data_IF_484911924864
#
_entry.id   IF_484911924864
#
_cell.length_a   1.000
_cell.length_b   1.000
_cell.length_c   1.000
_cell.angle_alpha   90.00
_cell.angle_beta   90.00
_cell.angle_gamma   90.00
#
_symmetry.space_group_name_H-M   'P 1'
#
loop_
_entity.id
_entity.type
_entity.pdbx_description
1 polymer ?
#
# COMPACT_ATOMS: atom_id res chain seq x y z
N UNK A 1 -15.32 -36.27 2.76
CA UNK A 1 -14.32 -36.35 1.57
C UNK A 1 -13.25 -35.72 2.58
N UNK A 2 -12.31 -36.79 2.33
CA UNK A 2 -11.16 -36.98 3.34
C UNK A 2 -10.00 -35.72 3.15
N UNK A 3 -10.07 -34.96 4.58
CA UNK A 3 -9.17 -33.64 4.01
C UNK A 3 -7.49 -34.77 3.87
N UNK A 4 -6.79 -34.40 2.89
CA UNK A 4 -5.25 -35.28 3.12
C UNK A 4 -4.56 -34.22 4.14
N UNK A 5 -3.91 -34.83 4.94
CA UNK A 5 -2.83 -33.85 6.15
C UNK A 5 -1.93 -33.99 4.92
N UNK A 6 -1.27 -33.16 4.35
CA UNK A 6 0.08 -32.30 3.81
C UNK A 6 1.76 -32.06 5.21
N UNK A 7 2.37 -33.12 4.67
CA UNK A 7 3.71 -32.81 5.91
C UNK A 7 4.21 -31.34 5.32
N UNK A 8 4.28 -30.63 5.92
CA UNK A 8 5.12 -29.41 5.89
C UNK A 8 6.36 -29.16 5.03
N UNK A 9 6.36 -29.19 3.76
CA UNK A 9 7.62 -28.69 2.79
C UNK A 9 7.45 -26.90 3.08
N UNK A 10 8.32 -26.79 3.87
CA UNK A 10 9.28 -25.47 4.30
C UNK A 10 9.58 -25.13 2.75
N UNK A 11 9.01 -24.52 1.75
CA UNK A 11 9.82 -24.24 0.73
C UNK A 11 9.57 -22.79 0.55
N UNK A 12 10.62 -22.16 1.31
CA UNK A 12 11.12 -20.90 1.48
C UNK A 12 11.40 -19.92 -0.17
N UNK A 13 10.15 -20.36 -0.98
CA UNK A 13 10.38 -19.43 -2.47
C UNK A 13 10.88 -17.72 -1.56
N UNK A 14 11.57 -16.85 -2.07
CA UNK A 14 11.56 -15.48 -1.56
C UNK A 14 11.41 -14.66 -2.79
N UNK A 15 11.31 -13.85 -2.52
CA UNK A 15 10.41 -12.69 -3.34
C UNK A 15 11.56 -12.85 -4.82
N UNK A 16 10.70 -12.78 -5.78
CA UNK A 16 11.52 -12.83 -7.03
C UNK A 16 11.09 -11.69 -7.62
N UNK A 17 12.10 -10.67 -7.68
CA UNK A 17 12.25 -9.83 -8.42
C UNK A 17 12.70 -10.06 -9.52
N UNK A 18 11.55 -9.17 -10.47
CA UNK A 18 11.91 -9.17 -12.07
C UNK A 18 11.05 -10.53 -12.58
N UNK A 19 9.61 -10.76 -12.65
CA UNK A 19 9.34 -11.45 -13.94
C UNK A 19 9.52 -13.06 -14.64
N UNK A 20 9.38 -14.04 -13.55
CA UNK A 20 8.76 -14.81 -13.96
C UNK A 20 8.29 -15.37 -12.86
N UNK A 21 6.84 -15.87 -12.53
CA UNK A 21 6.27 -17.14 -11.44
C UNK A 21 6.24 -17.88 -12.04
N UNK A 22 7.29 -19.02 -12.48
CA UNK A 22 7.21 -20.06 -12.78
C UNK A 22 6.27 -21.37 -11.80
N UNK A 23 4.65 -20.96 -11.94
CA UNK A 23 4.40 -22.73 -11.42
C UNK A 23 4.87 -23.53 -11.60
N UNK A 24 6.25 -24.04 -11.14
CA UNK A 24 7.00 -25.30 -11.08
C UNK A 24 5.68 -26.42 -10.30
N UNK A 25 5.87 -27.12 -10.11
CA UNK A 25 4.68 -28.81 -10.05
C UNK A 25 5.01 -28.35 -8.49
N UNK A 26 4.93 -28.00 -7.55
CA UNK A 26 4.83 -27.78 -6.37
C UNK A 26 3.46 -28.35 -5.27
N UNK A 27 3.17 -29.15 -4.67
CA UNK A 27 2.60 -29.49 -4.13
C UNK A 27 1.86 -29.12 -3.19
N UNK A 28 1.38 -27.76 -3.18
CA UNK A 28 1.64 -26.92 -1.89
C UNK A 28 0.89 -25.61 -1.93
N UNK A 29 0.17 -25.11 -1.11
CA UNK A 29 -0.13 -23.46 -1.13
C UNK A 29 1.37 -22.76 -1.20
N UNK A 30 0.90 -21.65 -2.46
CA UNK A 30 2.18 -20.58 -2.43
C UNK A 30 1.48 -19.37 -2.78
N UNK A 31 2.36 -18.47 -2.58
CA UNK A 31 1.65 -17.15 -3.05
C UNK A 31 3.28 -16.14 -3.48
N UNK A 32 3.10 -15.32 -4.81
CA UNK A 32 3.78 -14.31 -4.65
C UNK A 32 3.89 -12.75 -5.24
N UNK A 33 4.59 -11.82 -4.93
CA UNK A 33 4.55 -10.40 -5.49
C UNK A 33 5.82 -10.20 -5.88
N UNK A 34 5.47 -9.60 -7.19
CA UNK A 34 6.47 -8.84 -7.82
C UNK A 34 6.64 -7.46 -7.94
N UNK A 35 7.75 -6.70 -7.93
CA UNK A 35 7.98 -5.22 -7.43
C UNK A 35 9.23 -4.45 -8.67
N UNK A 36 9.13 -3.55 -8.74
CA UNK A 36 10.06 -2.87 -9.44
C UNK A 36 10.37 -1.89 -9.51
N UNK A 37 11.51 -1.15 -8.72
CA UNK A 37 11.97 0.16 -8.63
C UNK A 37 12.98 0.21 -9.45
N UNK A 38 13.16 2.02 -9.69
CA UNK A 38 13.73 2.49 -10.36
C UNK A 38 14.02 4.04 -9.41
N UNK A 39 15.95 4.04 -9.94
CA UNK A 39 16.59 5.06 -9.16
C UNK A 39 15.62 6.50 -9.92
N UNK A 40 15.39 7.45 -8.91
CA UNK A 40 15.18 9.19 -9.32
C UNK A 40 15.78 10.36 -9.21
N UNK A 41 16.31 11.24 -10.75
CA UNK A 41 17.26 12.25 -10.46
C UNK A 41 16.50 12.89 -11.06
N UNK A 42 16.80 14.35 -9.55
CA UNK A 42 16.23 16.01 -10.23
C UNK A 42 17.51 16.33 -9.89
N UNK A 43 17.51 17.34 -10.99
CA UNK A 43 18.20 18.85 -11.41
C UNK A 43 17.21 20.12 -11.10
N UNK A 44 17.76 21.22 -10.27
CA UNK A 44 17.10 22.56 -10.36
C UNK A 44 18.18 23.71 -9.69
N UNK A 45 17.73 24.56 -9.76
CA UNK A 45 18.25 25.65 -9.64
C UNK A 45 18.53 25.78 -7.96
N UNK A 46 17.23 25.66 -7.07
CA UNK A 46 17.02 25.67 -5.87
C UNK A 46 17.68 24.94 -4.89
N UNK A 47 17.83 23.73 -5.24
CA UNK A 47 18.30 22.04 -4.71
C UNK A 47 16.60 21.75 -4.09
N UNK A 48 15.60 21.80 -3.87
CA UNK A 48 14.45 21.72 -3.77
C UNK A 48 13.39 20.62 -4.01
N UNK A 49 12.81 19.55 -3.34
CA UNK A 49 12.14 18.92 -4.18
C UNK A 49 10.67 19.09 -3.41
N UNK A 50 9.37 19.02 -3.95
CA UNK A 50 8.17 19.60 -3.64
C UNK A 50 7.85 18.24 -3.72
N UNK A 51 7.85 17.29 -3.80
CA UNK A 51 7.00 16.00 -3.39
C UNK A 51 7.96 14.74 -3.93
N UNK A 52 7.88 13.83 -3.05
CA UNK A 52 8.04 12.32 -3.35
C UNK A 52 7.00 11.49 -3.95
N UNK A 53 6.96 10.96 -4.80
CA UNK A 53 6.00 9.77 -5.36
C UNK A 53 6.51 8.62 -5.92
N UNK A 54 5.41 7.43 -5.51
CA UNK A 54 5.32 6.02 -6.01
C UNK A 54 4.08 6.21 -7.27
N UNK A 55 4.13 5.01 -8.49
CA UNK A 55 3.07 4.35 -8.59
C UNK A 55 3.44 3.32 -9.04
N UNK A 56 3.17 2.09 -7.92
CA UNK A 56 3.40 0.67 -8.37
C UNK A 56 2.67 0.24 -8.81
N UNK A 57 3.18 -0.98 -9.83
CA UNK A 57 2.38 -1.98 -10.23
C UNK A 57 2.57 -3.15 -9.63
N UNK A 58 1.48 -3.75 -9.20
CA UNK A 58 1.66 -5.25 -8.36
C UNK A 58 0.87 -6.08 -9.26
N UNK A 59 1.49 -7.24 -8.97
CA UNK A 59 0.92 -8.69 -9.46
C UNK A 59 1.38 -10.05 -8.67
N UNK A 60 -0.19 -9.99 -7.85
CA UNK A 60 0.11 -10.55 -6.46
C UNK A 60 -0.93 -12.05 -7.16
N UNK A 61 -0.34 -13.71 -7.28
CA UNK A 61 -0.38 -14.30 -7.74
C UNK A 61 -0.69 -15.22 -6.26
N UNK A 62 -1.49 -16.87 -6.46
CA UNK A 62 -1.92 -17.53 -5.39
C UNK A 62 -1.88 -18.88 -5.70
N UNK A 63 -1.55 -20.15 -5.09
CA UNK A 63 -2.05 -21.39 -6.09
C UNK A 63 -1.71 -22.10 -5.15
N UNK A 64 -2.85 -23.21 -5.12
CA UNK A 64 -3.25 -24.39 -4.49
C UNK A 64 -3.48 -24.32 -2.93
N UNK A 65 -4.30 -23.19 -2.46
CA UNK A 65 -4.98 -23.10 -1.81
C UNK A 65 -5.82 -24.09 -0.97
N UNK A 66 -6.46 -24.61 0.10
CA UNK A 66 -7.43 -25.24 0.04
C UNK A 66 -8.81 -24.67 0.33
N UNK A 67 -8.75 -23.68 0.67
CA UNK A 67 -9.81 -22.32 0.90
C UNK A 67 -9.83 -21.16 -0.11
N UNK A 68 -10.82 -20.73 -0.84
CA UNK A 68 -10.78 -19.72 -1.98
C UNK A 68 -10.43 -18.44 -1.05
N UNK A 69 -9.65 -17.60 -1.75
CA UNK A 69 -9.15 -16.36 -1.89
C UNK A 69 -10.72 -15.56 -2.49
N UNK A 70 -11.09 -14.54 -1.34
CA UNK A 70 -12.03 -13.90 -2.14
C UNK A 70 -11.40 -12.34 -2.12
N UNK A 71 -10.71 -11.83 -1.03
CA UNK A 71 -9.96 -10.63 -1.05
C UNK A 71 -8.67 -10.34 -0.61
N UNK A 72 -7.83 -9.47 -1.26
CA UNK A 72 -6.65 -9.40 -1.61
C UNK A 72 -6.44 -7.84 -0.02
N UNK A 73 -5.97 -8.24 1.06
CA UNK A 73 -5.87 -6.63 1.57
C UNK A 73 -3.78 -6.89 1.72
N UNK A 74 -3.38 -5.19 1.21
CA UNK A 74 -2.23 -4.71 1.06
C UNK A 74 -2.20 -3.10 1.83
N UNK A 75 -0.89 -3.32 2.43
CA UNK A 75 -0.33 -2.34 3.01
C UNK A 75 0.96 -2.29 2.31
N UNK A 76 1.32 -0.57 2.00
CA UNK A 76 2.47 0.12 1.82
C UNK A 76 3.02 0.87 2.81
N UNK A 77 4.62 0.82 3.19
CA UNK A 77 4.87 1.43 4.11
C UNK A 77 6.25 2.13 3.76
N UNK A 78 6.72 3.07 4.51
CA UNK A 78 7.77 3.76 3.34
C UNK A 78 8.69 4.60 4.74
N UNK A 79 10.23 4.16 4.75
CA UNK A 79 11.31 5.15 5.14
C UNK A 79 12.00 5.69 4.40
N UNK A 80 12.23 6.59 4.61
CA UNK A 80 13.20 7.38 4.74
C UNK A 80 14.81 8.30 4.91
N UNK A 81 15.83 8.34 4.50
CA UNK A 81 16.78 8.68 5.17
C UNK A 81 17.07 8.17 6.57
N UNK A 82 16.52 6.47 6.67
CA UNK A 82 16.97 5.73 7.95
C UNK A 82 16.13 6.10 8.99
N UNK A 83 15.00 7.31 8.81
CA UNK A 83 13.70 6.81 9.82
C UNK A 83 12.78 6.20 10.54
N UNK A 84 11.94 6.38 10.85
CA UNK A 84 10.76 5.13 11.25
C UNK A 84 10.13 4.70 9.63
N UNK A 85 8.94 3.85 9.94
CA UNK A 85 8.54 3.10 8.78
C UNK A 85 7.36 3.65 9.10
N UNK A 86 6.66 4.25 8.25
CA UNK A 86 4.97 4.81 7.84
C UNK A 86 4.60 3.88 7.15
N UNK A 87 2.81 3.54 7.25
CA UNK A 87 1.90 3.47 6.78
C UNK A 87 1.58 4.49 5.44
N UNK A 88 1.73 4.26 4.36
CA UNK A 88 1.61 5.15 3.37
C UNK A 88 0.19 4.85 2.55
N UNK A 89 0.12 3.51 2.41
CA UNK A 89 -1.26 3.17 1.93
C UNK A 89 -1.95 2.00 2.54
N UNK A 90 -2.89 1.57 2.36
CA UNK A 90 -3.24 0.08 2.55
C UNK A 90 -4.90 0.17 2.08
N UNK A 91 -5.33 -0.96 1.52
CA UNK A 91 -6.66 -1.53 1.05
C UNK A 91 -6.83 -2.91 0.97
N UNK A 92 -8.16 -3.33 0.91
CA UNK A 92 -8.85 -4.50 0.76
C UNK A 92 -9.49 -4.53 -0.44
N UNK A 93 -8.68 -4.41 -1.17
CA UNK A 93 -10.05 -4.37 -2.57
C UNK A 93 -10.82 -6.30 -2.34
N UNK A 94 -11.92 -6.33 -3.06
CA UNK A 94 -12.51 -7.57 -3.49
C UNK A 94 -12.33 -7.91 -4.43
N UNK A 95 -12.35 -9.45 -4.26
CA UNK A 95 -12.11 -9.73 -5.95
C UNK A 95 -13.59 -9.57 -6.68
N UNK A 96 -13.32 -9.76 -8.01
CA UNK A 96 -14.47 -10.33 -8.80
C UNK A 96 -14.58 -12.11 -8.93
N UNK A 97 -15.87 -12.18 -8.87
CA UNK A 97 -15.74 -13.43 -9.27
C UNK A 97 -14.93 -14.12 -10.04
N UNK A 98 -14.45 -13.90 -11.46
CA UNK A 98 -13.52 -14.47 -11.96
C UNK A 98 -12.05 -14.46 -11.79
N UNK A 99 -11.58 -13.82 -10.56
CA UNK A 99 -10.66 -13.44 -10.09
C UNK A 99 -10.38 -14.33 -8.79
N UNK A 100 -11.70 -14.52 -7.99
CA UNK A 100 -11.26 -15.45 -6.77
C UNK A 100 -11.12 -17.14 -7.35
N UNK A 101 -10.49 -17.58 -5.77
CA UNK A 101 -10.42 -18.62 -6.61
C UNK A 101 -9.16 -19.68 -5.29
N UNK A 102 -8.79 -20.55 -5.68
CA UNK A 102 -8.14 -21.98 -4.58
C UNK A 102 -6.45 -21.10 -5.68
N UNK A 103 -6.50 -20.86 -6.48
CA UNK A 103 -5.60 -20.33 -7.39
C UNK A 103 -6.39 -19.47 -8.39
N UNK A 104 -5.11 -18.08 -8.47
CA UNK A 104 -5.33 -16.79 -9.03
C UNK A 104 -4.15 -15.60 -9.27
N UNK A 105 -4.81 -14.85 -10.17
CA UNK A 105 -3.95 -13.45 -9.75
C UNK A 105 -5.05 -11.97 -10.34
N UNK A 106 -3.88 -11.58 -9.08
CA UNK A 106 -4.61 -9.88 -9.08
C UNK A 106 -3.36 -9.32 -9.83
N UNK A 107 -3.67 -8.62 -10.93
CA UNK A 107 -3.30 -7.58 -11.40
C UNK A 107 -3.75 -6.02 -11.22
N UNK A 108 -2.90 -5.78 -10.63
CA UNK A 108 -3.50 -3.78 -10.36
C UNK A 108 -2.53 -3.13 -11.26
N UNK A 109 -2.68 -3.15 -12.11
CA UNK A 109 -2.38 -2.20 -12.92
C UNK A 109 -2.84 -0.80 -13.10
N UNK A 110 -1.81 0.19 -13.73
CA UNK A 110 -2.11 1.58 -13.23
C UNK A 110 -2.91 2.05 -12.30
N UNK A 111 -1.65 1.87 -10.95
CA UNK A 111 -2.43 1.95 -9.98
C UNK A 111 -2.94 3.59 -9.92
N UNK A 112 -2.03 4.48 -10.57
CA UNK A 112 -2.35 6.09 -10.95
C UNK A 112 -4.14 6.05 -11.38
N UNK A 113 -4.01 4.81 -12.18
CA UNK A 113 -5.64 5.20 -12.93
C UNK A 113 -6.80 4.91 -11.69
N UNK A 114 -6.39 4.07 -10.39
CA UNK A 114 -7.40 3.63 -9.57
C UNK A 114 -7.48 4.32 -8.64
N UNK A 115 -6.48 5.20 -8.41
CA UNK A 115 -5.86 6.21 -7.27
C UNK A 115 -6.21 7.87 -7.88
N UNK A 116 -6.62 8.21 -9.21
CA UNK A 116 -6.27 9.32 -9.27
C UNK A 116 -5.17 9.82 -9.41
N UNK A 117 -4.09 9.52 -8.61
CA UNK A 117 -2.56 10.41 -8.79
C UNK A 117 -1.67 9.09 -8.18
N UNK A 118 -0.26 9.13 -7.93
CA UNK A 118 0.38 8.57 -7.36
C UNK A 118 0.38 8.58 -5.75
N UNK A 119 0.95 7.91 -5.27
CA UNK A 119 1.40 7.96 -3.50
C UNK A 119 2.07 8.59 -3.30
N UNK A 120 2.35 9.66 -2.37
CA UNK A 120 3.27 10.38 -1.78
C UNK A 120 4.34 10.23 -0.93
N UNK A 121 5.36 10.31 -0.62
CA UNK A 121 6.06 8.94 0.06
C UNK A 121 7.03 10.19 1.22
N UNK A 122 7.36 11.27 0.54
CA UNK A 122 6.91 12.64 0.66
C UNK A 122 6.26 14.03 0.44
N UNK A 123 6.05 14.95 0.86
CA UNK A 123 5.43 16.03 0.89
C UNK A 123 6.08 17.65 1.45
N UNK A 124 5.45 18.47 1.68
CA UNK A 124 5.74 19.61 2.06
C UNK A 124 5.24 19.60 3.65
N UNK A 125 4.51 18.75 4.21
CA UNK A 125 3.73 18.84 5.56
C UNK A 125 4.01 17.39 6.05
N UNK A 126 4.71 16.66 5.49
CA UNK A 126 5.85 15.59 6.00
C UNK A 126 4.97 14.28 7.16
N UNK A 127 5.53 13.88 7.75
CA UNK A 127 4.95 12.42 8.75
C UNK A 127 3.46 13.47 9.39
N UNK A 128 2.32 12.78 9.74
CA UNK A 128 1.51 13.64 11.07
C UNK A 128 2.03 13.69 12.21
N UNK A 129 2.14 14.44 13.01
CA UNK A 129 2.14 14.26 14.10
C UNK A 129 0.78 13.76 14.81
N UNK A 130 1.02 12.35 14.65
CA UNK A 130 -0.08 11.29 14.92
C UNK A 130 -0.08 11.12 16.80
N UNK A 131 0.82 11.37 17.67
CA UNK A 131 1.30 11.23 19.28
C UNK A 131 0.21 12.99 19.07
N UNK A 132 0.37 13.95 19.04
CA UNK A 132 -0.44 15.21 19.20
C UNK A 132 -1.73 15.09 18.94
N UNK A 133 -2.35 14.04 18.04
CA UNK A 133 -4.13 14.05 17.60
C UNK A 133 -4.73 13.88 18.60
N UNK A 134 -5.54 14.44 18.77
CA UNK A 134 -6.91 13.98 19.34
C UNK A 134 -7.56 12.70 19.28
N UNK A 135 -6.96 11.78 19.63
CA UNK A 135 -7.98 10.72 19.46
C UNK A 135 -8.59 10.14 19.99
N UNK A 136 -8.93 11.27 21.62
CA UNK A 136 -10.31 10.87 22.29
C UNK A 136 -11.74 11.03 21.92
N UNK A 137 -11.48 12.36 20.81
CA UNK A 137 -12.32 13.07 20.32
C UNK A 137 -13.00 11.95 18.58
N UNK A 138 -11.50 11.24 18.43
CA UNK A 138 -11.48 10.61 17.10
C UNK A 138 -12.78 9.57 17.23
N UNK A 139 -12.38 8.74 18.11
CA UNK A 139 -13.84 7.47 18.55
C UNK A 139 -13.51 6.21 17.88
N UNK A 140 -12.76 5.96 16.47
CA UNK A 140 -12.83 4.59 15.66
C UNK A 140 -11.30 4.03 16.02
N UNK A 141 -10.90 4.71 16.89
CA UNK A 141 -9.53 3.62 16.78
C UNK A 141 -8.69 4.78 17.97
N UNK A 142 -7.98 4.17 19.03
CA UNK A 142 -6.62 5.02 19.16
C UNK A 142 -5.45 5.25 18.08
N UNK A 143 -4.14 5.98 18.45
CA UNK A 143 -3.13 5.87 17.93
C UNK A 143 -2.44 4.76 17.16
N UNK A 144 -2.20 3.61 18.25
CA UNK A 144 -2.04 2.77 18.06
C UNK A 144 -2.52 1.83 17.08
N UNK A 145 -3.56 1.87 17.56
CA UNK A 145 -4.79 0.78 16.59
C UNK A 145 -4.86 1.53 15.13
N UNK A 146 -5.03 2.68 14.79
CA UNK A 146 -4.42 3.35 13.63
C UNK A 146 -3.43 3.18 12.41
N UNK A 147 -2.15 2.98 13.70
CA UNK A 147 -0.61 2.81 12.73
C UNK A 147 -0.20 1.40 12.66
N UNK A 148 -1.04 0.63 13.59
CA UNK A 148 -1.03 -1.02 12.94
C UNK A 148 -2.07 -1.26 12.15
N UNK A 149 -3.18 -0.39 11.96
CA UNK A 149 -4.36 -1.19 10.94
C UNK A 149 -5.11 -1.90 11.88
N UNK A 150 -5.06 -2.50 13.18
CA UNK A 150 -6.31 -2.80 13.12
C UNK A 150 -7.71 -2.30 13.60
N UNK A 151 -7.46 -0.47 13.48
CA UNK A 151 -8.68 0.17 13.53
C UNK A 151 -8.54 1.43 12.68
N UNK A 152 -9.79 2.25 12.18
CA UNK A 152 -8.74 3.19 10.70
C UNK A 152 -10.38 3.94 11.03
N UNK A 153 -11.16 3.79 11.37
CA UNK A 153 -12.57 4.43 11.04
C UNK A 153 -12.69 4.84 9.16
N UNK A 154 -13.32 5.78 8.88
CA UNK A 154 -13.44 6.17 7.45
C UNK A 154 -12.91 7.54 7.28
N UNK A 155 -12.37 7.71 6.14
CA UNK A 155 -11.67 9.17 5.86
C UNK A 155 -12.12 10.17 6.16
N UNK A 156 -13.68 10.50 5.95
CA UNK A 156 -14.37 11.29 6.25
C UNK A 156 -14.26 11.85 7.77
N UNK A 157 -14.44 10.62 8.62
CA UNK A 157 -14.17 10.59 9.93
C UNK A 157 -12.52 11.13 10.06
N UNK A 158 -11.41 10.79 10.01
CA UNK A 158 -10.18 11.00 10.08
C UNK A 158 -9.66 12.32 9.54
N UNK A 159 -10.49 12.77 8.59
CA UNK A 159 -10.68 14.52 8.20
C UNK A 159 -11.05 15.55 8.79
N UNK A 160 -11.84 15.20 9.59
CA UNK A 160 -12.89 15.71 10.60
C UNK A 160 -12.54 16.05 12.02
N UNK A 161 -11.42 14.99 12.36
CA UNK A 161 -11.98 14.86 13.74
C UNK A 161 -10.18 14.40 14.42
N UNK A 162 -9.31 14.13 13.34
CA UNK A 162 -8.01 14.06 13.82
C UNK A 162 -6.95 15.51 13.82
N UNK A 163 -7.42 16.44 12.69
CA UNK A 163 -6.88 17.92 12.51
C UNK A 163 -5.59 17.29 12.11
N UNK A 164 -5.49 16.19 11.61
CA UNK A 164 -3.54 15.67 10.46
C UNK A 164 -3.78 16.22 9.44
N UNK A 165 -2.85 16.11 8.23
CA UNK A 165 -2.70 16.82 7.09
C UNK A 165 -2.46 15.11 7.17
N UNK A 166 -3.76 14.40 6.43
CA UNK A 166 -3.62 13.27 5.78
C UNK A 166 -3.93 13.21 4.24
N UNK A 167 -3.30 11.94 3.42
CA UNK A 167 -3.21 11.65 2.13
C UNK A 167 -4.21 11.08 1.99
N UNK A 168 -5.51 11.46 1.48
CA UNK A 168 -6.80 10.33 0.94
C UNK A 168 -5.90 9.18 -0.44
N UNK A 169 -5.66 8.11 -0.24
CA UNK A 169 -4.99 7.89 -1.11
C UNK A 169 -6.02 6.51 -1.75
N UNK A 170 -7.75 6.59 -1.78
CA UNK A 170 -8.41 5.93 -2.17
C UNK A 170 -9.97 6.60 -1.96
N UNK A 171 -10.20 7.64 -2.40
CA UNK A 171 -10.52 8.61 -2.46
C UNK A 171 -12.29 7.63 -2.75
N UNK A 172 -12.17 6.58 -3.19
CA UNK A 172 -13.72 6.39 -3.95
C UNK A 172 -14.45 5.23 -2.64
N UNK A 173 -13.54 4.90 -2.00
CA UNK A 173 -13.80 4.06 -0.98
C UNK A 173 -13.93 4.74 0.62
N UNK A 174 -13.70 5.58 0.60
CA UNK A 174 -13.66 6.28 2.50
C UNK A 174 -13.22 5.37 3.64
N UNK A 175 -12.03 4.73 3.27
CA UNK A 175 -11.10 4.22 4.25
C UNK A 175 -10.28 4.85 5.03
N UNK A 176 -10.00 4.68 5.82
CA UNK A 176 -8.93 5.72 6.87
C UNK A 176 -7.24 5.72 6.12
N UNK A 177 -6.65 6.68 6.16
CA UNK A 177 -5.61 6.98 5.21
C UNK A 177 -4.94 7.48 6.05
N UNK A 178 -3.57 7.46 5.72
CA UNK A 178 -2.33 8.02 6.15
C UNK A 178 -1.65 9.19 5.25
N UNK A 179 -0.67 9.87 5.91
CA UNK A 179 0.32 11.26 6.01
C UNK A 179 1.43 10.73 5.04
N UNK A 180 2.36 11.86 4.53
CA UNK A 180 3.79 11.02 4.02
C UNK A 180 4.19 10.56 5.05
N UNK A 181 5.80 9.84 4.31
CA UNK A 181 6.37 9.01 5.57
C UNK A 181 7.70 10.32 6.15
N UNK A 182 7.62 11.45 4.96
CA UNK A 182 8.82 12.67 5.17
C UNK A 182 8.59 13.71 4.79
N UNK A 183 8.74 14.94 5.08
CA UNK A 183 8.66 16.57 5.43
C UNK A 183 9.82 16.39 3.57
N UNK A 184 9.53 17.29 2.69
CA UNK A 184 10.28 17.90 1.39
C UNK A 184 10.80 19.23 1.71
N UNK A 185 10.18 19.78 3.42
CA UNK A 185 10.26 21.01 3.77
C UNK A 185 10.19 21.53 5.08
N UNK A 186 10.97 22.12 5.33
CA UNK A 186 11.80 23.06 5.02
C UNK A 186 13.33 22.53 5.31
N UNK A 187 14.57 23.17 5.13
CA UNK A 187 15.39 23.08 5.49
C UNK A 187 16.40 23.38 6.90
N UNK A 188 17.29 22.84 7.84
CA UNK A 188 17.23 21.24 7.72
C UNK A 188 16.62 20.07 7.92
N UNK A 189 15.24 20.37 8.16
CA UNK A 189 14.75 19.41 8.45
C UNK A 189 14.04 17.89 7.74
N UNK A 190 13.95 18.70 6.57
CA UNK A 190 13.84 17.87 5.51
C UNK A 190 15.01 16.97 5.17
N UNK A 191 14.92 15.88 4.83
CA UNK A 191 16.07 14.87 4.13
C UNK A 191 16.29 15.29 2.31
N UNK A 192 15.14 15.77 2.02
CA UNK A 192 15.51 16.48 0.61
C UNK A 192 15.43 17.59 0.11
N UNK A 193 15.20 18.58 1.22
CA UNK A 193 16.18 19.65 1.08
C UNK A 193 17.56 20.32 1.46
N UNK A 194 18.24 20.83 0.40
CA UNK A 194 19.48 21.12 0.78
C UNK A 194 20.05 22.21 0.38
N UNK A 195 21.74 23.32 0.84
CA UNK A 195 21.68 23.95 1.19
C UNK A 195 22.21 24.28 -0.32
N UNK A 196 21.92 25.69 -1.05
CA UNK A 196 22.13 26.05 -2.48
C UNK A 196 23.69 26.53 -2.65
N UNK A 197 24.44 25.25 -2.24
CA UNK A 197 25.88 25.30 -2.33
C UNK A 197 26.72 24.78 -3.47
N UNK A 198 25.74 24.59 -4.56
CA UNK A 198 26.07 23.36 -5.63
C UNK A 198 26.88 21.99 -5.78
N UNK A 199 26.22 21.11 -4.57
CA UNK A 199 26.36 20.14 -4.43
C UNK A 199 25.56 19.35 -4.71
N UNK A 200 25.90 17.61 -4.84
CA UNK A 200 24.42 16.66 -4.67
C UNK A 200 24.40 15.93 -3.91
N UNK A 201 23.14 15.92 -3.19
CA UNK A 201 22.76 15.14 -2.12
C UNK A 201 21.62 13.82 -2.70
N UNK A 202 22.23 12.74 -2.18
CA UNK A 202 21.25 11.43 -2.02
C UNK A 202 20.60 11.25 -0.72
N UNK A 203 19.21 10.88 -1.10
CA UNK A 203 18.45 10.23 -0.05
C UNK A 203 17.77 9.06 -0.08
N UNK A 204 18.55 7.89 0.56
CA UNK A 204 17.64 6.43 0.39
C UNK A 204 16.22 6.82 0.55
N UNK A 205 15.26 5.77 0.01
CA UNK A 205 13.76 5.51 0.74
C UNK A 205 13.54 4.13 0.41
N UNK A 206 13.00 3.57 1.34
CA UNK A 206 12.64 2.27 1.39
C UNK A 206 11.53 2.55 1.35
N UNK A 207 10.88 1.01 1.08
CA UNK A 207 9.52 0.43 0.55
C UNK A 207 9.53 -0.63 1.22
N UNK A 208 8.04 -1.23 1.92
CA UNK A 208 8.05 -2.69 2.39
C UNK A 208 6.59 -2.43 1.63
N UNK A 209 6.48 -3.85 1.49
CA UNK A 209 4.78 -4.30 0.38
C UNK A 209 4.93 -5.71 1.68
N UNK A 210 3.17 -5.37 2.30
CA UNK A 210 2.65 -6.76 3.07
C UNK A 210 1.44 -6.57 2.39
N UNK A 211 0.95 -7.99 1.91
CA UNK A 211 -0.23 -8.77 1.07
C UNK A 211 -0.74 -9.84 2.29
N UNK A 212 -1.89 -9.77 2.40
CA UNK A 212 -2.53 -10.92 2.92
C UNK A 212 -3.96 -11.41 2.33
N UNK A 213 -3.74 -12.79 1.88
CA UNK A 213 -5.34 -13.48 1.25
C UNK A 213 -5.73 -13.47 2.25
N UNK A 214 -7.66 -13.24 1.93
CA UNK A 214 -8.18 -13.36 2.86
C UNK A 214 -9.69 -13.64 2.32
N UNK A 215 -10.16 -14.61 3.31
CA UNK A 215 -11.25 -15.54 2.25
C UNK A 215 -12.39 -14.92 2.16
N UNK A 216 -13.14 -14.93 1.30
CA UNK A 216 -14.66 -14.44 1.14
C UNK A 216 -15.43 -14.17 2.08
N UNK A 217 -16.27 -12.85 2.15
CA UNK A 217 -17.47 -13.05 3.73
C UNK A 217 -18.82 -12.69 3.08
N UNK A 218 -19.72 -12.92 3.70
CA UNK A 218 -20.80 -13.22 3.23
C UNK A 218 -21.53 -11.69 2.51
N UNK A 219 -20.98 -10.34 3.34
CA UNK A 219 -21.19 -9.47 2.98
C UNK A 219 -21.25 -9.33 1.62
N UNK A 220 -19.60 -9.23 1.28
CA UNK A 220 -19.05 -9.01 -0.05
C UNK A 220 -20.01 -9.82 -1.13
N UNK A 221 -20.40 -11.62 -0.88
CA UNK A 221 -20.70 -12.07 -2.03
C UNK A 221 -22.36 -11.74 -1.90
N UNK A 222 -23.35 -11.12 -0.94
CA UNK A 222 -24.05 -10.57 -1.26
C UNK A 222 -24.29 -9.23 -1.91
N UNK A 223 -23.40 -8.24 -1.84
CA UNK A 223 -23.03 -7.08 -2.30
C UNK A 223 -22.87 -7.52 -3.90
N UNK A 224 -22.04 -8.57 -4.39
CA UNK A 224 -21.73 -9.24 -6.09
C UNK A 224 -23.12 -9.60 -6.28
N UNK A 225 -23.55 -10.71 -5.80
CA UNK A 225 -24.62 -11.19 -6.03
C UNK A 225 -25.90 -10.51 -6.48
N UNK A 226 -26.28 -9.51 -5.59
CA UNK A 226 -27.77 -8.94 -6.14
C UNK A 226 -27.14 -7.51 -7.21
N UNK A 227 -26.31 -7.18 -7.60
CA UNK A 227 -25.79 -6.78 -8.41
C UNK A 227 -25.69 -7.10 -9.54
N UNK A 228 -26.16 -6.41 -11.03
CA UNK A 228 -26.03 -7.18 -11.93
C UNK A 228 -24.14 -6.77 -12.72
N UNK A 229 -23.60 -8.34 -13.11
CA UNK A 229 -23.82 -9.17 -13.92
C UNK A 229 -24.80 -10.17 -13.25
N UNK A 230 -24.08 -10.49 -11.97
CA UNK A 230 -24.03 -11.66 -11.43
C UNK A 230 -25.44 -11.74 -11.05
N UNK A 231 -25.93 -10.99 -10.96
CA UNK A 231 -27.45 -11.19 -10.00
C UNK A 231 -28.50 -12.41 -10.17
N UNK A 232 -28.00 -12.94 -8.98
CA UNK A 232 -28.62 -14.63 -8.50
C UNK A 232 -30.05 -14.80 -7.91
N UNK A 233 -30.34 -13.44 -7.20
CA UNK A 233 -31.59 -13.78 -6.19
C UNK A 233 -32.35 -12.88 -6.46
N UNK A 234 -33.55 -12.97 -6.05
CA UNK A 234 -34.14 -11.28 -5.43
C UNK A 234 -33.80 -10.70 -4.36
N UNK A 235 -33.20 -9.29 -4.85
CA UNK A 235 -32.73 -8.41 -3.90
C UNK A 235 -33.62 -8.08 -2.22
N UNK A 236 -33.32 -7.91 -1.68
CA UNK A 236 -33.51 -8.13 -0.48
C UNK A 236 -34.12 -9.21 0.56
N UNK A 237 -33.74 -10.86 -0.09
CA UNK A 237 -33.62 -11.88 0.29
C UNK A 237 -32.55 -12.46 0.56
N UNK A 238 -32.47 -13.09 2.42
CA UNK A 238 -30.97 -13.14 2.91
C UNK A 238 -30.57 -14.68 2.17
N UNK A 239 -29.40 -14.77 1.45
CA UNK A 239 -29.33 -16.18 0.96
C UNK A 239 -28.93 -16.78 1.86
N UNK A 240 -28.47 -18.22 2.16
CA UNK A 240 -27.75 -18.88 2.92
C UNK A 240 -26.23 -18.48 2.29
N UNK A 241 -25.48 -19.36 3.26
CA UNK A 241 -24.11 -19.69 2.80
C UNK A 241 -23.76 -20.22 1.52
N UNK A 242 -24.48 -22.08 1.53
CA UNK A 242 -24.84 -22.40 0.66
C UNK A 242 -25.14 -21.97 -0.91
N UNK A 243 -26.28 -21.40 -0.81
CA UNK A 243 -26.36 -20.52 -2.13
C UNK A 243 -25.79 -19.16 -2.65
N UNK A 244 -25.01 -18.23 -1.67
CA UNK A 244 -23.94 -18.02 -1.98
C UNK A 244 -22.51 -18.67 -2.70
N UNK A 245 -22.20 -19.77 -2.15
CA UNK A 245 -21.04 -20.48 -2.39
C UNK A 245 -21.63 -20.83 -4.04
N UNK A 246 -23.22 -21.87 -4.12
CA UNK A 246 -22.94 -22.11 -5.43
C UNK A 246 -23.05 -20.60 -6.15
N UNK A 247 -23.54 -19.94 -6.01
CA UNK A 247 -23.89 -18.72 -6.81
C UNK A 247 -22.43 -18.37 -7.38
N UNK A 248 -21.37 -18.08 -6.47
CA UNK A 248 -19.83 -17.96 -6.54
C UNK A 248 -19.42 -18.62 -7.43
N UNK A 249 -19.36 -20.55 -7.12
CA UNK A 249 -19.11 -21.42 -8.20
C UNK A 249 -19.42 -21.53 -9.74
N UNK A 250 -20.65 -20.48 -9.79
CA UNK A 250 -21.29 -20.99 -10.93
C UNK A 250 -20.85 -19.44 -12.11
N UNK A 251 -19.77 -18.70 -11.12
CA UNK A 251 -19.84 -17.04 -11.74
C UNK A 251 -17.78 -17.38 -11.73
N UNK A 252 -17.38 -17.93 -11.13
CA UNK A 252 -15.80 -18.11 -10.80
C UNK A 252 -15.44 -19.25 -12.46
N UNK A 253 -14.01 -19.27 -12.18
CA UNK A 253 -13.33 -19.63 -13.74
C UNK A 253 -13.37 -21.38 -13.54
N UNK A 254 -13.71 -21.72 -14.78
CA UNK A 254 -13.95 -23.36 -14.77
C UNK A 254 -13.21 -24.07 -14.06
N UNK A 255 -14.15 -25.49 -13.89
CA UNK A 255 -12.95 -26.08 -12.62
C UNK A 255 -12.84 -25.78 -11.12
N UNK A 256 -13.20 -24.04 -10.89
CA UNK A 256 -13.27 -23.82 -9.26
C UNK A 256 -14.36 -24.10 -8.81
N UNK A 257 -14.13 -24.54 -7.38
CA UNK A 257 -15.51 -24.28 -6.50
C UNK A 257 -15.11 -23.43 -5.30
N UNK A 258 -16.29 -22.69 -4.64
CA UNK A 258 -16.24 -21.99 -3.71
C UNK A 258 -17.16 -23.22 -2.96
N UNK A 259 -16.62 -23.57 -1.20
CA UNK A 259 -17.70 -24.49 -0.30
C UNK A 259 -18.45 -23.00 0.67
N UNK A 260 -19.38 -23.28 0.79
CA UNK A 260 -20.11 -22.60 2.12
C UNK A 260 -19.03 -22.45 3.44
N UNK A 261 -17.88 -23.44 3.29
CA UNK A 261 -17.18 -23.49 4.57
C UNK A 261 -15.98 -22.38 4.41
N UNK A 262 -16.27 -21.99 2.86
CA UNK A 262 -15.08 -20.79 2.83
C UNK A 262 -15.68 -19.65 3.10
N UNK A 263 -16.77 -19.20 3.56
CA UNK A 263 -17.38 -18.21 3.37
C UNK A 263 -17.55 -17.74 5.17
N UNK A 264 -17.13 -16.87 5.00
CA UNK A 264 -17.19 -16.25 6.69
C UNK A 264 -18.27 -15.28 6.63
N UNK A 265 -19.02 -15.32 7.61
CA UNK A 265 -20.55 -15.03 7.91
C UNK A 265 -20.27 -13.50 8.59
N UNK A 266 -18.86 -12.96 9.20
CA UNK A 266 -18.41 -11.90 9.24
C UNK A 266 -17.26 -11.02 9.06
N UNK A 267 -16.43 -10.45 9.17
CA UNK A 267 -14.77 -10.03 8.38
C UNK A 267 -14.53 -11.22 7.95
N UNK A 268 -14.12 -10.90 6.76
CA UNK A 268 -12.83 -12.32 6.64
C UNK A 268 -11.81 -12.69 7.66
N UNK A 269 -11.39 -13.65 7.56
CA UNK A 269 -10.15 -14.70 7.38
C UNK A 269 -9.16 -14.52 6.81
N UNK A 270 -7.81 -14.57 7.34
CA UNK A 270 -6.78 -14.74 6.27
C UNK A 270 -7.07 -16.25 5.91
N UNK A 271 -6.58 -16.28 4.49
CA UNK A 271 -6.91 -18.12 4.26
C UNK A 271 -5.77 -18.97 5.05
N UNK A 272 -6.07 -20.25 5.17
CA UNK A 272 -4.97 -21.21 5.79
C UNK A 272 -4.96 -20.61 7.20
N UNK A 273 -6.20 -20.08 8.02
CA UNK A 273 -5.81 -19.53 9.45
C UNK A 273 -5.94 -21.03 10.32
N UNK A 274 -4.63 -21.42 10.89
CA UNK A 274 -3.95 -22.16 12.01
C UNK A 274 -4.50 -23.52 10.79
N UNK A 275 -4.62 -23.68 9.87
CA UNK A 275 -4.66 -25.14 9.14
C UNK A 275 -3.17 -25.34 8.85
N UNK A 276 -3.64 -26.93 8.71
CA UNK A 276 -2.12 -27.67 8.40
C UNK A 276 -0.91 -27.14 9.15
N UNK A 277 -0.94 -26.93 10.25
CA UNK A 277 0.05 -25.93 11.63
C UNK A 277 0.39 -24.55 10.49
N UNK A 278 0.11 -24.44 9.98
CA UNK A 278 -0.04 -22.21 10.20
C UNK A 278 -0.44 -22.00 11.72
N UNK A 279 0.49 -20.58 11.56
CA UNK A 279 -0.11 -20.33 12.48
C UNK A 279 -1.40 -19.59 12.54
N UNK A 280 -2.24 -19.76 13.60
CA UNK A 280 -3.47 -19.06 14.01
C UNK A 280 -3.48 -17.38 14.24
N UNK A 281 -4.63 -16.68 13.62
CA UNK A 281 -4.62 -15.22 13.88
C UNK A 281 -6.34 -15.42 14.25
N UNK A 282 -6.59 -16.53 15.46
CA UNK A 282 -8.45 -16.11 16.06
C UNK A 282 -8.10 -15.21 17.18
N UNK A 283 -6.82 -14.75 17.69
CA UNK A 283 -6.77 -13.41 18.19
C UNK A 283 -7.62 -12.36 17.76
N UNK A 284 -7.39 -12.11 16.59
CA UNK A 284 -7.49 -10.96 15.97
C UNK A 284 -8.85 -11.02 15.26
N UNK A 285 -9.98 -12.31 15.24
CA UNK A 285 -11.11 -12.46 14.84
C UNK A 285 -12.54 -11.33 15.17
N UNK A 286 -11.97 -10.58 16.28
CA UNK A 286 -12.90 -9.70 16.74
C UNK A 286 -13.39 -8.52 15.92
N UNK A 287 -12.46 -8.21 14.34
CA UNK A 287 -13.28 -7.48 13.69
C UNK A 287 -12.02 -6.21 13.46
N UNK A 288 -11.10 -6.35 14.56
CA UNK A 288 -10.08 -5.71 14.41
C UNK A 288 -8.73 -5.63 13.39
N UNK A 289 -9.26 -6.71 12.44
CA UNK A 289 -7.96 -7.01 11.39
C UNK A 289 -6.41 -7.51 12.13
N UNK A 290 -5.66 -8.05 11.40
CA UNK A 290 -4.12 -8.20 12.01
C UNK A 290 -3.19 -7.20 12.20
N UNK A 291 -2.43 -6.95 13.01
CA UNK A 291 -1.82 -5.97 13.13
C UNK A 291 -0.68 -5.93 12.12
N UNK A 292 -0.30 -5.16 11.81
CA UNK A 292 1.04 -5.04 11.00
C UNK A 292 2.26 -5.52 10.99
N UNK A 293 2.62 -5.49 12.26
CA UNK A 293 3.99 -6.00 12.78
C UNK A 293 3.36 -7.57 12.66
N UNK A 294 2.30 -8.12 13.25
CA UNK A 294 1.88 -9.60 12.98
C UNK A 294 2.08 -9.70 12.05
N UNK A 295 1.82 -9.18 10.99
CA UNK A 295 1.57 -10.12 9.64
C UNK A 295 3.40 -10.11 8.77
N UNK A 296 4.03 -9.23 9.09
CA UNK A 296 5.22 -8.91 8.74
C UNK A 296 6.32 -10.00 9.54
N UNK A 297 5.59 -10.41 10.68
CA UNK A 297 6.41 -11.25 11.60
C UNK A 297 6.26 -13.00 11.02
N UNK A 298 4.76 -13.19 10.62
CA UNK A 298 4.54 -13.88 10.09
C UNK A 298 4.72 -14.64 8.49
N UNK A 299 5.42 -13.61 7.48
CA UNK A 299 5.13 -13.87 6.24
C UNK A 299 5.94 -15.01 5.76
N UNK A 300 7.13 -15.20 6.66
CA UNK A 300 8.05 -16.46 5.91
C UNK A 300 7.42 -18.08 6.42
N UNK A 301 6.26 -17.64 7.70
CA UNK A 301 5.56 -18.54 8.05
C UNK A 301 4.23 -19.35 7.68
N UNK A 302 3.75 -18.80 6.77
CA UNK A 302 2.23 -18.65 6.41
C UNK A 302 2.05 -18.24 4.90
N UNK A 303 1.25 -19.06 4.04
CA UNK A 303 1.80 -19.31 2.83
C UNK A 303 0.99 -17.90 1.89
N UNK A 304 -0.46 -17.72 2.85
CA UNK A 304 -1.51 -16.19 2.59
C UNK A 304 -0.96 -14.85 3.10
N UNK A 305 0.59 -14.84 3.58
CA UNK A 305 1.27 -13.24 3.63
C UNK A 305 2.66 -13.55 3.02
N UNK A 306 2.81 -12.19 2.14
CA UNK A 306 3.86 -12.06 1.37
C UNK A 306 4.49 -10.67 1.96
N UNK A 307 5.79 -10.79 2.60
CA UNK A 307 6.10 -9.41 2.63
C UNK A 307 7.29 -9.28 1.47
N UNK A 308 7.77 -8.06 1.29
CA UNK A 308 8.77 -7.59 0.33
C UNK A 308 8.89 -6.52 0.75
N UNK A 309 10.57 -5.99 0.25
CA UNK A 309 11.29 -4.45 0.85
C UNK A 309 11.92 -4.66 -0.70
N UNK A 310 12.38 -2.84 -0.74
CA UNK A 310 12.87 -2.37 -1.80
C UNK A 310 13.15 -1.13 -1.64
N UNK A 311 14.29 -0.58 -2.20
CA UNK A 311 14.44 0.43 -1.92
C UNK A 311 14.91 1.43 -3.23
N UNK A 312 15.08 2.85 -3.47
CA UNK A 312 15.62 3.54 -4.26
C UNK A 312 15.79 4.78 -4.02
N UNK A 313 17.00 5.46 -4.72
CA UNK A 313 17.86 6.51 -4.05
C UNK A 313 16.99 7.88 -5.38
N UNK A 314 16.87 9.02 -4.21
CA UNK A 314 16.28 10.04 -4.27
C UNK A 314 17.67 10.59 -4.49
N UNK A 315 17.81 11.84 -5.70
CA UNK A 315 19.33 12.29 -6.09
C UNK A 315 18.65 13.90 -6.45
N UNK A 316 19.36 14.82 -5.78
CA UNK A 316 19.07 16.52 -5.97
C UNK A 316 20.42 16.58 -6.56
N UNK A 317 20.63 17.10 -7.80
CA UNK A 317 21.58 18.42 -7.83
C UNK A 317 21.23 19.68 -7.70
N UNK A 318 22.43 20.52 -7.00
CA UNK A 318 22.49 22.06 -6.68
C UNK A 318 22.62 22.99 -8.05
N UNK A 319 22.11 23.06 -9.10
CA UNK A 319 22.97 23.78 -9.68
C UNK A 319 23.01 25.60 -9.04
N UNK A 320 24.46 25.64 -9.15
CA UNK A 320 25.17 27.07 -8.66
C UNK A 320 24.11 28.13 -9.01
N UNK A 321 23.48 28.61 -8.38
CA UNK A 321 22.88 30.32 -9.15
C UNK A 321 24.17 31.41 -9.57
N UNK A 322 24.01 31.38 -10.59
CA UNK A 322 24.87 32.14 -11.59
C UNK A 322 23.98 33.20 -11.67
N UNK A 323 24.26 34.24 -10.73
CA UNK A 323 23.65 35.59 -10.52
C UNK A 323 24.76 36.47 -12.25
N UNK A 324 24.30 36.92 -13.22
CA UNK A 324 24.89 37.07 -14.11
C UNK A 324 24.34 38.73 -13.85
N UNK A 325 25.26 39.72 -12.33
CA UNK A 325 25.05 41.05 -12.51
C UNK A 325 25.83 41.56 -13.58
N UNK A 326 25.47 42.03 -14.84
CA UNK A 326 26.00 42.76 -15.81
C UNK A 326 25.96 44.15 -15.40
N UNK A 327 27.33 44.36 -14.38
CA UNK A 327 26.99 46.18 -14.20
C UNK A 327 27.27 46.63 -15.55
N UNK A 328 26.48 47.15 -15.67
CA UNK A 328 26.68 48.43 -16.90
C UNK A 328 26.94 49.52 -16.13
N UNK A 329 28.38 49.77 -16.48
CA UNK A 329 29.10 50.93 -15.86
C UNK A 329 28.30 52.08 -16.45
N UNK A 330 27.62 52.98 -15.87
CA UNK A 330 27.48 53.99 -16.18
C UNK A 330 28.44 55.13 -16.57
N UNK A 331 29.00 55.43 -17.32
CA UNK A 331 30.26 56.42 -17.60
C UNK A 331 30.08 57.59 -18.06
N UNK A 332 29.03 58.18 -17.14
CA UNK A 332 28.99 59.65 -16.83
C UNK A 332 29.98 60.46 -16.27
N UNK A 333 30.82 61.26 -16.72
CA UNK A 333 31.97 61.80 -16.27
C UNK A 333 32.20 63.61 -17.24
N UNK A 334 30.98 63.99 -17.10
CA UNK A 334 31.25 65.78 -16.53
C UNK A 334 32.38 65.90 -15.74
N UNK A 335 33.48 66.32 -16.97
CA UNK A 335 34.29 67.45 -16.39
C UNK A 335 34.30 68.66 -16.65
N UNK A 336 33.84 69.95 -16.29
CA UNK A 336 34.18 70.97 -16.47
C UNK A 336 35.31 71.51 -15.55
N UNK A 337 36.69 72.36 -16.25
CA UNK A 337 36.50 73.51 -15.52
C UNK A 337 38.23 74.03 -15.42
N UNK A 338 38.74 75.15 -16.36
CA UNK A 338 39.97 75.76 -15.94
C UNK A 338 40.98 75.02 -16.07
N UNK A 339 42.04 76.19 -17.01
CA UNK A 339 43.50 76.87 -16.99
C UNK A 339 44.35 76.77 -17.64
N UNK A 340 44.58 77.91 -18.48
CA UNK A 340 45.80 78.97 -18.69
C UNK A 340 47.17 78.05 -19.57
N UNK A 341 46.96 78.07 -20.94
CA UNK A 341 48.04 79.13 -21.21
C UNK A 341 48.13 79.40 -22.85
#
# INVERSE_FOLDING_TARGET
>A
MERRTFVKAVGSLGVISAGAFTATQTVGAQSGLSIQSNDATVSNDRGDITQVTISPDFDVNWANFDETVGKVFWLVEARVAGGDWYPIYRATPWLSPEQMGTTGTLELDNFESRLGRPLSIADPNGAPDYPGADWNSYGPASEESYLDGTSMGSAGQASNNLDLTLQNNFPSQNAGYYGAAASTKPYPASPFDQETDGESATTEVELRYTVELQRPNRSQLEYIFDNAPYRRYDPGSEATLEELADAATRAMPEGSEMLASDIDEGNSAIVMNGEDGYPSFDGYAGGAGIPYNVLRDNASDHPAIIHSETSFDVTVNNETSQSNTASEGDGDTSTSNTGAS
#
